data_IF_521001766284
#
_entry.id   IF_521001766284
#
_cell.length_a   1.000
_cell.length_b   1.000
_cell.length_c   1.000
_cell.angle_alpha   90.00
_cell.angle_beta   90.00
_cell.angle_gamma   90.00
#
_symmetry.space_group_name_H-M   'P 1'
#
loop_
_entity.id
_entity.type
_entity.pdbx_description
1 polymer ?
#
# COMPACT_ATOMS: atom_id res chain seq x y z
N UNK A 1 -4.24 13.64 -1.78
CA UNK A 1 -4.25 12.53 -1.05
C UNK A 1 -3.07 11.94 -1.07
N UNK A 2 -2.78 11.35 -2.42
CA UNK A 2 -1.18 11.08 -3.11
C UNK A 2 -0.28 12.05 -2.62
N UNK A 3 -0.27 13.28 -3.25
CA UNK A 3 0.54 14.56 -2.83
C UNK A 3 0.81 14.31 -1.13
N UNK A 4 -0.50 14.10 0.21
CA UNK A 4 -0.08 13.94 1.62
C UNK A 4 1.04 12.74 1.74
N UNK A 5 0.48 11.71 1.08
CA UNK A 5 1.39 10.39 1.31
C UNK A 5 2.59 10.43 0.88
N UNK A 6 2.91 11.29 -0.55
CA UNK A 6 4.32 11.28 -0.67
C UNK A 6 5.16 12.56 0.12
N UNK A 7 4.49 13.50 0.77
CA UNK A 7 5.14 13.93 1.47
C UNK A 7 5.54 13.35 3.17
N UNK A 8 4.23 12.68 3.14
CA UNK A 8 4.65 12.00 4.70
C UNK A 8 6.22 11.12 5.10
N UNK A 9 5.91 10.35 3.01
CA UNK A 9 7.15 9.72 2.29
C UNK A 9 8.40 9.96 2.86
N UNK A 10 8.59 11.44 2.60
CA UNK A 10 9.78 12.22 2.27
C UNK A 10 10.15 12.79 4.12
N UNK A 11 9.44 13.02 4.74
CA UNK A 11 8.98 13.29 6.39
C UNK A 11 9.75 12.36 7.10
N UNK A 12 9.13 11.05 6.62
CA UNK A 12 9.95 9.60 7.16
C UNK A 12 10.86 9.54 6.73
N UNK A 13 11.27 9.44 5.94
CA UNK A 13 12.54 9.63 5.12
C UNK A 13 13.91 10.23 5.81
N UNK A 14 13.72 11.63 5.84
CA UNK A 14 14.77 12.16 6.28
C UNK A 14 14.50 12.51 7.91
N UNK A 15 13.77 11.28 8.57
CA UNK A 15 13.98 11.22 10.22
C UNK A 15 13.01 12.46 10.69
N UNK A 16 12.43 13.51 10.06
CA UNK A 16 11.94 14.52 10.47
C UNK A 16 10.19 14.32 11.20
N UNK A 17 9.65 13.36 10.69
CA UNK A 17 8.73 12.08 11.44
C UNK A 17 9.74 10.67 11.69
N UNK A 18 8.79 10.12 12.79
CA UNK A 18 9.53 8.70 13.35
C UNK A 18 8.34 8.14 12.93
N UNK A 19 8.24 6.67 12.48
CA UNK A 19 7.46 5.99 12.20
C UNK A 19 7.23 5.31 13.61
N UNK A 20 5.86 5.56 14.31
CA UNK A 20 5.78 4.80 15.97
C UNK A 20 4.49 4.01 15.97
N UNK A 21 4.42 3.08 16.40
CA UNK A 21 3.73 2.43 16.68
C UNK A 21 1.93 2.55 16.85
N UNK A 22 1.97 4.10 17.07
CA UNK A 22 0.67 4.79 16.93
C UNK A 22 0.18 5.11 15.54
N UNK A 23 0.76 5.35 14.84
CA UNK A 23 0.96 5.70 13.43
C UNK A 23 0.69 4.62 12.56
N UNK A 24 1.53 3.63 12.84
CA UNK A 24 1.01 1.85 12.04
C UNK A 24 0.00 1.56 12.30
N UNK A 25 -0.73 1.68 13.88
CA UNK A 25 -2.07 1.04 14.26
C UNK A 25 -3.32 1.82 13.34
N UNK A 26 -3.05 3.52 13.60
CA UNK A 26 -3.95 4.38 12.84
C UNK A 26 -4.03 3.98 11.68
N UNK A 27 -3.14 3.65 10.28
CA UNK A 27 -3.07 3.23 9.34
C UNK A 27 -3.79 1.51 9.06
N UNK A 28 -3.43 1.42 9.82
CA UNK A 28 -3.87 -0.80 10.08
C UNK A 28 -5.19 -0.39 9.67
N UNK A 29 -6.15 0.51 10.90
CA UNK A 29 -7.24 0.23 11.49
C UNK A 29 -7.94 1.37 10.45
N UNK A 30 -7.80 2.42 9.28
CA UNK A 30 -7.96 2.69 8.65
C UNK A 30 -8.03 2.04 7.50
N UNK A 31 -7.14 1.11 6.89
CA UNK A 31 -7.52 -0.36 5.96
C UNK A 31 -8.53 -0.88 6.06
N UNK A 32 -9.15 -1.33 7.73
CA UNK A 32 -9.82 -2.19 7.82
C UNK A 32 -11.06 -1.73 7.67
N UNK A 33 -11.46 -0.30 7.27
CA UNK A 33 -12.26 -0.09 7.39
C UNK A 33 -13.08 -0.72 6.07
N UNK A 34 -14.45 -0.86 6.78
CA UNK A 34 -15.66 -2.13 5.95
C UNK A 34 -16.18 -1.61 4.09
N UNK A 35 -16.22 -1.89 3.40
CA UNK A 35 -16.79 -1.10 2.22
C UNK A 35 -18.07 -1.46 1.87
N UNK A 36 -18.83 -0.37 1.43
CA UNK A 36 -20.20 -0.68 1.22
C UNK A 36 -20.53 -1.97 0.24
N UNK A 37 -21.22 -2.75 0.38
CA UNK A 37 -21.36 -4.12 -0.98
C UNK A 37 -22.46 -3.26 -1.77
N UNK A 38 -21.74 -3.59 -3.12
CA UNK A 38 -21.95 -2.71 -4.15
C UNK A 38 -23.24 -2.73 -4.53
N UNK A 39 -24.22 -2.36 -4.32
CA UNK A 39 -25.95 -2.68 -4.79
C UNK A 39 -25.83 -2.58 -6.11
N UNK A 40 -26.22 -3.66 -6.50
CA UNK A 40 -26.56 -3.91 -8.12
C UNK A 40 -27.57 -2.43 -8.70
N UNK A 41 -27.11 -1.58 -9.22
CA UNK A 41 -27.46 -0.54 -9.59
C UNK A 41 -27.97 -0.51 -10.81
N UNK A 42 -29.06 -0.25 -10.71
CA UNK A 42 -29.92 0.49 -11.92
C UNK A 42 -29.32 0.83 -13.08
N UNK A 43 -29.18 0.33 -14.24
CA UNK A 43 -28.14 0.89 -15.28
C UNK A 43 -28.69 2.23 -16.62
N UNK A 44 -29.55 3.14 -15.39
CA UNK A 44 -29.96 4.66 -15.76
C UNK A 44 -29.38 5.23 -14.43
N UNK A 45 -29.15 5.11 -13.47
CA UNK A 45 -28.35 6.12 -12.09
C UNK A 45 -26.92 6.94 -13.00
N UNK A 46 -27.51 8.06 -12.92
CA UNK A 46 -26.12 8.76 -13.08
C UNK A 46 -25.28 8.77 -11.63
N UNK A 47 -24.31 7.70 -11.99
CA UNK A 47 -23.61 7.28 -10.89
C UNK A 47 -22.89 8.58 -10.07
N UNK A 48 -23.22 8.65 -8.48
CA UNK A 48 -22.61 9.41 -7.97
C UNK A 48 -21.25 9.84 -8.42
N UNK A 49 -20.76 11.19 -8.64
CA UNK A 49 -18.93 11.21 -8.85
C UNK A 49 -18.21 10.86 -7.50
N UNK A 50 -18.67 11.33 -6.51
CA UNK A 50 -18.48 11.56 -5.36
C UNK A 50 -17.89 9.89 -4.42
N UNK A 51 -16.79 9.83 -4.68
CA UNK A 51 -16.19 8.19 -3.55
C UNK A 51 -16.78 8.33 -2.24
N UNK A 52 -17.44 6.76 -1.95
CA UNK A 52 -17.52 7.16 -0.18
C UNK A 52 -16.63 7.35 0.58
N UNK A 53 -17.70 7.52 1.63
CA UNK A 53 -16.11 7.95 2.87
C UNK A 53 -15.59 7.09 3.24
N UNK A 54 -16.25 5.27 3.49
CA UNK A 54 -15.60 4.72 3.67
C UNK A 54 -14.70 3.99 2.71
N UNK A 55 -14.89 4.33 1.13
CA UNK A 55 -13.44 4.43 0.23
C UNK A 55 -12.68 5.32 0.50
N UNK A 56 -12.80 6.45 0.87
CA UNK A 56 -12.23 7.30 1.14
C UNK A 56 -10.78 6.97 2.39
N UNK A 57 -11.46 6.20 3.57
CA UNK A 57 -10.85 6.22 4.84
C UNK A 57 -10.34 4.85 4.20
N UNK A 58 -10.36 4.00 3.63
CA UNK A 58 -9.61 3.06 3.53
C UNK A 58 -8.39 3.43 2.74
N UNK A 59 -9.01 4.08 1.29
CA UNK A 59 -7.73 4.73 0.86
C UNK A 59 -6.20 5.19 1.42
N UNK A 60 -7.03 6.41 2.16
CA UNK A 60 -6.40 6.65 3.30
C UNK A 60 -5.03 5.79 4.29
N UNK A 61 -5.69 5.08 4.43
CA UNK A 61 -5.18 3.92 5.16
C UNK A 61 -3.49 3.44 4.28
N UNK A 62 -4.10 2.71 3.01
CA UNK A 62 -3.66 2.35 2.41
C UNK A 62 -2.43 2.96 1.72
N UNK A 63 -2.32 4.39 1.64
CA UNK A 63 -2.03 5.67 1.55
C UNK A 63 -0.74 5.99 2.57
N UNK A 64 -1.04 5.78 3.45
CA UNK A 64 -0.79 5.70 4.88
C UNK A 64 0.82 4.97 5.32
N UNK A 65 0.25 3.35 4.92
CA UNK A 65 1.12 2.20 4.55
C UNK A 65 2.08 2.71 3.49
N UNK A 66 1.75 2.90 2.36
CA UNK A 66 2.45 2.94 0.99
C UNK A 66 3.32 3.94 1.25
N UNK A 67 3.20 5.08 2.06
CA UNK A 67 3.77 6.16 2.60
C UNK A 67 5.24 5.72 3.33
N UNK A 68 4.99 4.94 4.68
CA UNK A 68 6.03 3.49 4.81
C UNK A 68 6.52 3.24 4.48
N UNK A 69 6.19 2.28 3.43
CA UNK A 69 7.06 1.66 2.95
C UNK A 69 8.05 2.32 1.75
N UNK A 70 7.34 3.14 1.32
CA UNK A 70 8.61 3.94 0.10
C UNK A 70 9.37 5.17 0.92
N UNK A 71 9.23 5.13 1.95
CA UNK A 71 10.20 6.08 3.19
C UNK A 71 11.42 5.49 3.52
N UNK A 72 11.32 4.12 3.08
CA UNK A 72 12.93 3.23 3.72
C UNK A 72 13.29 3.04 2.18
N UNK A 73 13.37 3.98 1.28
CA UNK A 73 14.11 2.75 0.16
C UNK A 73 15.52 2.35 -0.25
N UNK A 74 16.07 1.47 -0.39
CA UNK A 74 16.97 0.55 -0.49
C UNK A 74 17.34 0.14 1.33
N UNK A 75 16.28 0.38 2.11
CA UNK A 75 17.16 -0.86 2.76
C UNK A 75 15.13 -1.56 3.29
N UNK A 76 15.43 -2.71 4.00
CA UNK A 76 14.37 -3.25 4.68
C UNK A 76 14.47 -3.36 6.30
N UNK A 77 13.47 -2.49 7.26
CA UNK A 77 13.14 -2.39 8.43
C UNK A 77 12.88 -3.42 8.97
N UNK A 78 12.77 -3.95 10.04
CA UNK A 78 11.94 -5.08 10.61
C UNK A 78 10.17 -4.81 10.75
N UNK A 79 9.58 -3.69 10.32
CA UNK A 79 8.19 -3.39 10.24
C UNK A 79 7.84 -3.46 8.76
N UNK A 80 8.58 -3.38 7.84
CA UNK A 80 8.57 -3.29 6.28
C UNK A 80 7.79 -4.91 6.18
N UNK A 81 8.19 -5.65 5.85
CA UNK A 81 7.43 -7.68 5.59
C UNK A 81 6.31 -7.17 6.11
N UNK A 82 5.47 -7.08 6.79
CA UNK A 82 4.21 -7.22 7.84
C UNK A 82 3.69 -6.19 6.81
N UNK A 83 4.08 -4.77 6.82
CA UNK A 83 3.60 -4.06 6.10
C UNK A 83 3.20 -4.30 4.76
N UNK A 84 4.00 -4.41 3.81
CA UNK A 84 4.05 -5.48 2.24
C UNK A 84 2.77 -6.38 2.44
N UNK A 85 2.60 -7.38 3.65
CA UNK A 85 1.64 -8.13 3.38
C UNK A 85 0.59 -7.90 3.41
N UNK A 86 0.22 -6.61 4.69
CA UNK A 86 -0.81 -5.86 4.88
C UNK A 86 -1.62 -5.34 3.54
N UNK A 87 -0.43 -4.40 2.76
CA UNK A 87 -0.40 -3.49 1.25
C UNK A 87 -1.17 -5.25 0.47
N UNK A 88 -0.74 -5.35 0.33
CA UNK A 88 -0.77 -7.25 -0.40
C UNK A 88 -2.44 -7.39 -0.24
N UNK A 89 -2.46 -7.67 0.46
CA UNK A 89 -4.49 -8.16 1.16
C UNK A 89 -5.08 -6.86 0.69
N UNK A 90 -5.19 -5.65 -0.14
CA UNK A 90 -5.86 -4.79 -0.92
C UNK A 90 -5.57 -4.66 -2.35
N UNK A 91 -4.85 -5.52 -3.06
CA UNK A 91 -5.02 -5.26 -4.34
C UNK A 91 -6.07 -6.14 -5.06
N UNK A 92 -7.00 -6.85 -4.33
CA UNK A 92 -8.72 -6.66 -4.68
C UNK A 92 -9.27 -5.80 -4.37
N UNK A 93 -9.07 -4.57 -3.93
CA UNK A 93 -10.26 -3.54 -3.76
C UNK A 93 -10.32 -2.62 -4.66
N UNK A 94 -11.01 -2.22 -4.86
CA UNK A 94 -11.43 -1.12 -5.62
C UNK A 94 -11.11 0.24 -6.40
N UNK A 95 -11.11 0.39 -6.89
CA UNK A 95 -10.16 1.42 -7.64
C UNK A 95 -10.62 2.83 -6.41
N UNK A 96 -9.84 3.65 -6.35
CA UNK A 96 -8.51 3.88 -6.60
C UNK A 96 -7.12 3.20 -5.91
N UNK A 97 -7.53 1.95 -4.73
CA UNK A 97 -6.92 1.65 -3.81
C UNK A 97 -6.00 0.18 -4.77
N UNK A 98 -6.53 -0.63 -5.42
CA UNK A 98 -5.82 -1.40 -6.18
C UNK A 98 -4.51 -0.81 -7.09
N UNK A 99 -4.64 0.56 -7.53
CA UNK A 99 -3.39 0.84 -8.07
C UNK A 99 -2.24 2.09 -7.51
N UNK A 100 -3.28 2.70 -6.27
CA UNK A 100 -2.08 2.93 -5.18
C UNK A 100 -1.53 1.46 -4.84
N UNK A 101 -1.67 0.81 -4.11
CA UNK A 101 -0.89 -0.61 -4.17
C UNK A 101 0.05 -1.06 -4.94
N UNK A 102 -0.47 -1.34 -6.70
CA UNK A 102 0.37 -1.93 -7.40
C UNK A 102 1.37 -0.93 -7.60
N UNK A 103 1.43 0.80 -7.57
CA UNK A 103 2.37 1.69 -7.77
C UNK A 103 3.27 1.29 -6.54
N UNK A 104 2.85 1.40 -5.08
CA UNK A 104 3.68 1.18 -3.99
C UNK A 104 4.65 -0.07 -4.44
N UNK A 105 4.38 -1.25 -4.73
CA UNK A 105 4.74 -2.20 -4.33
C UNK A 105 6.04 -2.67 -5.91
N UNK A 106 5.84 -1.67 -7.03
CA UNK A 106 6.25 -1.64 -8.49
C UNK A 106 7.26 -0.75 -7.99
N UNK A 107 7.47 0.33 -7.13
CA UNK A 107 8.01 1.20 -6.25
C UNK A 107 9.38 0.82 -5.47
N UNK A 108 8.69 0.01 -4.73
CA UNK A 108 9.27 -0.96 -3.67
C UNK A 108 10.51 -2.10 -4.07
N UNK A 109 9.96 -2.54 -5.76
CA UNK A 109 10.75 -3.69 -6.20
C UNK A 109 12.18 -3.02 -6.96
N UNK A 110 11.67 -1.65 -7.64
CA UNK A 110 12.48 -1.05 -8.16
C UNK A 110 13.95 -0.42 -7.19
N UNK A 111 13.01 0.16 -5.88
CA UNK A 111 14.39 0.38 -4.95
C UNK A 111 14.96 -0.54 -4.27
N UNK A 112 14.68 -1.98 -4.52
CA UNK A 112 15.13 -2.91 -3.57
C UNK A 112 15.88 -4.31 -4.57
N UNK A 113 15.73 -3.94 -6.00
CA UNK A 113 16.88 -4.77 -6.77
C UNK A 113 18.37 -4.84 -6.60
N UNK A 114 18.41 -4.04 -6.67
CA UNK A 114 20.41 -4.36 -6.45
C UNK A 114 20.49 -5.35 -5.26
N UNK A 115 20.06 -5.30 -4.02
CA UNK A 115 20.42 -5.28 -2.81
C UNK A 115 19.76 -6.97 -2.71
N UNK A 116 18.94 -7.14 -3.57
CA UNK A 116 17.76 -7.85 -3.21
C UNK A 116 17.71 -9.29 -2.22
N UNK A 117 19.21 -9.67 -2.55
CA UNK A 117 19.75 -11.44 -1.82
C UNK A 117 19.63 -10.50 0.03
N UNK A 118 20.64 -9.76 -0.03
CA UNK A 118 20.18 -9.20 1.88
C UNK A 118 19.04 -8.95 2.47
N UNK A 119 17.78 -7.75 1.52
CA UNK A 119 16.63 -7.31 1.37
C UNK A 119 15.90 -8.88 1.62
N UNK A 120 16.06 -9.48 0.67
CA UNK A 120 15.25 -10.94 1.12
C UNK A 120 15.07 -11.91 2.41
N UNK A 121 16.07 -11.45 2.89
CA UNK A 121 16.18 -12.34 4.39
C UNK A 121 15.44 -11.24 5.37
N UNK A 122 15.22 -10.37 5.30
CA UNK A 122 14.57 -9.93 6.50
C UNK A 122 13.00 -10.60 6.35
N UNK A 123 12.37 -11.13 4.99
CA UNK A 123 11.28 -11.52 5.02
C UNK A 123 11.44 -12.94 5.17
N UNK A 124 10.02 -14.11 5.99
CA UNK A 124 9.83 -15.36 6.02
C UNK A 124 9.35 -16.00 4.22
N UNK A 125 9.81 -17.55 4.10
CA UNK A 125 9.62 -18.22 2.99
C UNK A 125 8.09 -17.32 2.55
N UNK A 126 6.96 -18.00 3.18
CA UNK A 126 5.58 -17.61 3.06
C UNK A 126 5.84 -16.13 2.65
N UNK A 127 6.06 -15.27 3.43
CA UNK A 127 6.08 -13.53 2.77
C UNK A 127 6.96 -13.72 1.77
N UNK A 128 8.27 -14.01 1.29
CA UNK A 128 8.49 -13.86 -0.13
C UNK A 128 7.88 -14.84 -0.93
N UNK A 129 6.85 -15.87 -1.03
CA UNK A 129 6.34 -16.43 -1.81
C UNK A 129 5.05 -15.86 -2.17
N UNK A 130 4.42 -14.81 -1.11
CA UNK A 130 3.35 -13.75 -1.30
C UNK A 130 4.08 -12.28 -2.70
N UNK A 131 5.06 -12.20 -2.54
CA UNK A 131 5.51 -10.96 -3.18
C UNK A 131 6.56 -11.62 -4.13
N UNK A 132 6.71 -12.87 -4.36
CA UNK A 132 6.93 -13.32 -5.68
C UNK A 132 5.79 -13.49 -6.63
N UNK A 133 4.54 -14.06 -6.26
CA UNK A 133 3.51 -14.08 -7.25
C UNK A 133 2.75 -12.27 -7.55
N UNK A 134 2.80 -11.49 -6.33
CA UNK A 134 2.67 -9.60 -6.61
C UNK A 134 3.79 -9.06 -7.44
N UNK A 135 5.27 -9.70 -7.56
CA UNK A 135 6.16 -8.48 -8.12
C UNK A 135 6.50 -9.16 -9.31
N UNK A 136 5.87 -10.45 -10.13
CA UNK A 136 6.42 -11.25 -11.29
C UNK A 136 5.24 -10.15 -12.34
N UNK A 137 4.23 -9.53 -12.06
CA UNK A 137 3.12 -8.89 -12.98
C UNK A 137 4.02 -7.97 -13.74
N UNK A 138 4.67 -8.30 -14.95
CA UNK A 138 5.12 -6.53 -15.84
C UNK A 138 4.45 -5.64 -16.30
N UNK A 139 4.05 -4.56 -16.08
CA UNK A 139 3.64 -3.04 -16.09
C UNK A 139 3.08 -2.66 -17.65
N UNK A 140 3.00 -4.01 -18.19
CA UNK A 140 2.63 -3.90 -19.92
C UNK A 140 1.41 -4.51 -20.18
N UNK A 141 0.84 -5.87 -19.30
CA UNK A 141 -0.20 -6.65 -19.41
C UNK A 141 -1.51 -6.25 -19.01
N UNK A 142 -2.02 -4.78 -18.84
CA UNK A 142 -2.72 -4.12 -18.19
C UNK A 142 -3.48 -2.91 -19.32
#
# INVERSE_FOLDING_TARGET
REMAATTLSGLLQCNFLTMDSPMQIHFEQLCKTKLPKKRKRDPGSVGDTIPSAELVKRHAGVLGLGACVLSSPYDVPTWMPQLLMNLSAHLDDPQPIEMTVKKTLSNFRRTHHDNWQEHKQQFTDDQLLVLTDLLVSPCYYA
#
